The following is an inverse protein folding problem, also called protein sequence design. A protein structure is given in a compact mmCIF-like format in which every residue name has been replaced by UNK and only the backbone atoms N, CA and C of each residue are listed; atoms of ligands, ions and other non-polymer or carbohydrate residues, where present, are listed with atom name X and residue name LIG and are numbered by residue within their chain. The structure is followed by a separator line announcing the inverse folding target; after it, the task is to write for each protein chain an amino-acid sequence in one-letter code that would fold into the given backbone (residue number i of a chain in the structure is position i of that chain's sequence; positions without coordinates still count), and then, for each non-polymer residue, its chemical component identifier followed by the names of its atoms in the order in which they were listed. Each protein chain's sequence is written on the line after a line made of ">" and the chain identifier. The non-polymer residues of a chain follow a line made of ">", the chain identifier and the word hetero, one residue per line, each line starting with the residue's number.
data_IF_531431932424
#
_entry.id   IF_531431932424
#
_cell.length_a   1.000
_cell.length_b   1.000
_cell.length_c   1.000
_cell.angle_alpha   90.00
_cell.angle_beta   90.00
_cell.angle_gamma   90.00
#
_symmetry.space_group_name_H-M   'P 1'
#
loop_
_entity.id
_entity.type
_entity.pdbx_description
1 polymer ?
#
# COMPACT_ATOMS: atom_id res chain seq x y z
N UNK A 1 -7.11 16.50 -30.32
CA UNK A 1 -6.74 15.35 -28.90
C UNK A 1 -8.18 16.11 -28.57
N UNK A 2 -9.33 14.92 -28.57
CA UNK A 2 -10.37 15.28 -27.85
C UNK A 2 -10.56 15.96 -26.65
N UNK A 3 -11.04 16.98 -26.26
CA UNK A 3 -11.49 17.23 -25.03
C UNK A 3 -11.85 16.26 -23.93
N UNK A 4 -12.23 15.12 -23.88
CA UNK A 4 -12.34 13.55 -23.10
C UNK A 4 -11.17 12.97 -22.67
N UNK A 5 -10.15 13.06 -23.65
CA UNK A 5 -8.70 12.95 -23.59
C UNK A 5 -7.97 13.46 -22.53
N UNK A 6 -8.23 14.71 -22.79
CA UNK A 6 -7.65 15.41 -22.05
C UNK A 6 -7.39 15.76 -20.92
N UNK A 7 -8.85 15.80 -20.44
CA UNK A 7 -9.73 15.46 -19.16
C UNK A 7 -9.02 14.28 -18.41
N UNK A 8 -9.00 13.22 -19.20
CA UNK A 8 -8.51 11.49 -18.50
C UNK A 8 -7.30 11.86 -17.96
N UNK A 9 -6.76 12.76 -18.67
CA UNK A 9 -5.25 12.59 -18.69
C UNK A 9 -4.66 12.95 -17.65
N UNK A 10 -5.27 15.02 -17.15
CA UNK A 10 -5.49 15.45 -16.48
C UNK A 10 -5.49 14.81 -14.90
N UNK A 11 -6.97 13.92 -14.62
CA UNK A 11 -7.34 12.90 -13.60
C UNK A 11 -6.18 11.63 -12.97
N UNK A 12 -5.66 11.33 -14.24
CA UNK A 12 -4.18 10.49 -14.30
C UNK A 12 -3.39 11.14 -13.55
N UNK A 13 -2.72 12.17 -13.65
CA UNK A 13 -1.93 13.07 -13.19
C UNK A 13 -2.09 13.27 -11.78
N UNK A 14 -3.05 14.01 -11.39
CA UNK A 14 -3.56 14.24 -10.17
C UNK A 14 -3.50 12.74 -8.89
N UNK A 15 -4.24 11.59 -9.39
CA UNK A 15 -4.00 10.38 -8.79
C UNK A 15 -2.84 10.33 -8.54
N UNK A 16 -1.62 10.18 -9.73
CA UNK A 16 -0.22 9.66 -9.49
C UNK A 16 0.52 10.86 -8.45
N UNK A 17 0.10 12.47 -8.52
CA UNK A 17 0.74 12.96 -7.74
C UNK A 17 0.32 12.63 -6.16
N UNK A 18 -0.89 12.57 -6.18
CA UNK A 18 -1.65 11.74 -4.77
C UNK A 18 -1.15 10.45 -4.43
N UNK A 19 -1.10 9.47 -5.35
CA UNK A 19 -0.10 8.57 -4.96
C UNK A 19 1.53 9.06 -4.15
N UNK A 20 2.41 9.21 -5.01
CA UNK A 20 3.39 9.62 -5.10
C UNK A 20 3.55 10.60 -3.07
N UNK A 21 2.89 11.65 -2.79
CA UNK A 21 2.73 11.85 -1.87
C UNK A 21 2.39 10.80 -0.59
N UNK A 22 1.58 10.27 -0.77
CA UNK A 22 0.94 8.48 -0.37
C UNK A 22 2.51 8.00 0.09
N UNK A 23 2.87 7.30 -0.83
CA UNK A 23 4.78 7.12 -1.10
C UNK A 23 4.89 7.44 -0.03
N UNK A 24 5.72 8.22 -0.36
CA UNK A 24 6.79 9.69 0.74
C UNK A 24 6.01 9.28 1.96
N UNK A 25 5.00 9.04 2.52
CA UNK A 25 4.35 8.69 3.57
C UNK A 25 4.29 8.14 4.28
N UNK A 26 4.30 6.94 3.37
CA UNK A 26 5.17 5.32 3.69
C UNK A 26 6.07 5.57 3.99
N UNK A 27 7.06 5.84 3.14
CA UNK A 27 8.26 5.83 3.32
C UNK A 27 8.57 6.30 4.91
N UNK A 28 8.17 7.31 5.41
CA UNK A 28 8.61 8.26 6.69
C UNK A 28 7.83 7.22 7.96
N UNK A 29 6.63 6.54 7.34
CA UNK A 29 6.02 5.85 8.90
C UNK A 29 6.62 4.60 8.66
N UNK A 30 7.00 3.57 7.90
CA UNK A 30 7.21 2.07 7.66
C UNK A 30 8.30 1.92 8.77
N UNK A 31 9.45 2.70 9.12
CA UNK A 31 10.43 2.60 9.81
C UNK A 31 10.01 3.18 11.36
N UNK A 32 8.96 3.38 11.52
CA UNK A 32 8.59 3.62 13.04
C UNK A 32 8.16 2.89 13.88
N UNK A 33 8.54 2.42 14.75
CA UNK A 33 8.28 0.79 15.38
C UNK A 33 7.17 1.50 16.26
N UNK A 34 6.84 2.69 16.65
CA UNK A 34 5.84 2.94 17.75
C UNK A 34 4.20 3.31 17.08
N UNK A 35 4.24 3.13 15.55
CA UNK A 35 3.08 3.06 14.71
C UNK A 35 2.23 1.53 14.87
N UNK A 36 0.93 2.02 14.90
CA UNK A 36 -0.26 1.08 14.99
C UNK A 36 -0.22 0.58 13.59
N UNK A 37 -0.23 -0.65 14.15
CA UNK A 37 -0.87 -1.93 12.43
C UNK A 37 -2.12 -1.05 11.60
N UNK A 38 -2.98 -0.71 12.50
CA UNK A 38 -4.36 -0.12 11.90
C UNK A 38 -3.79 1.02 10.82
N UNK A 39 -2.69 2.05 11.02
CA UNK A 39 -2.28 3.11 9.92
C UNK A 39 -1.73 2.32 9.06
N UNK A 40 -0.96 1.36 9.23
CA UNK A 40 -0.32 0.34 7.56
C UNK A 40 -1.90 0.12 6.95
N UNK A 41 -2.12 -0.65 7.62
CA UNK A 41 -3.88 -1.16 7.26
C UNK A 41 -4.38 -0.06 6.30
N UNK A 42 -4.33 1.49 6.60
CA UNK A 42 -5.34 2.23 6.21
C UNK A 42 -4.26 2.46 4.99
N UNK A 43 -2.87 2.17 4.85
CA UNK A 43 -2.05 2.75 3.86
C UNK A 43 -2.26 1.79 2.92
N UNK A 44 -2.64 -0.04 2.44
CA UNK A 44 -2.65 -0.32 2.15
C UNK A 44 -4.24 -0.07 1.26
N UNK A 45 -5.11 0.11 2.28
CA UNK A 45 -6.75 0.36 1.77
C UNK A 45 -6.22 1.66 0.61
N UNK A 46 -5.51 2.67 1.00
CA UNK A 46 -5.38 3.89 -0.25
C UNK A 46 -4.92 3.69 -1.08
N UNK A 47 -4.00 2.68 -1.42
CA UNK A 47 -2.94 2.21 -2.42
C UNK A 47 -3.76 1.17 -2.96
N UNK A 48 -4.64 0.58 -2.86
CA UNK A 48 -5.71 -0.25 -3.83
C UNK A 48 -6.88 0.45 -4.47
N UNK A 49 -6.91 1.55 -3.32
CA UNK A 49 -8.05 2.49 -4.23
C UNK A 49 -7.29 3.35 -5.08
N UNK A 50 -6.27 3.83 -5.06
CA UNK A 50 -5.17 4.48 -5.68
C UNK A 50 -5.15 3.45 -7.27
N UNK A 51 -4.22 2.14 -7.32
CA UNK A 51 -4.47 1.08 -7.87
C UNK A 51 -5.43 1.12 -8.66
N UNK A 52 -6.91 0.39 -8.33
CA UNK A 52 -8.30 0.40 -9.27
C UNK A 52 -8.44 1.66 -10.02
N UNK A 53 -7.98 2.94 -9.27
CA UNK A 53 -8.31 3.94 -10.37
C UNK A 53 -7.75 4.51 -11.70
N UNK A 54 -6.09 4.13 -11.13
CA UNK A 54 -5.05 4.58 -11.96
C UNK A 54 -5.67 3.34 -13.32
N UNK A 55 -5.84 2.00 -12.83
CA UNK A 55 -5.99 0.57 -13.84
C UNK A 55 -7.70 1.10 -14.64
N UNK A 56 -8.20 1.59 -14.26
CA UNK A 56 -9.50 2.37 -14.85
C UNK A 56 -9.38 3.58 -15.87
N UNK A 57 -8.32 4.37 -15.55
CA UNK A 57 -8.18 5.46 -15.92
C UNK A 57 -6.82 5.33 -17.28
N UNK A 58 -6.13 4.52 -17.01
CA UNK A 58 -5.48 3.73 -17.91
C UNK A 58 -5.95 3.00 -19.52
N UNK A 59 -6.83 2.25 -19.29
CA UNK A 59 -8.01 1.72 -19.94
C UNK A 59 -8.71 2.67 -20.57
N UNK A 60 -9.24 3.24 -19.88
CA UNK A 60 -9.94 4.70 -21.01
C UNK A 60 -9.48 5.37 -21.72
N UNK A 61 -7.78 5.47 -21.51
CA UNK A 61 -7.32 6.49 -22.02
C UNK A 61 -6.11 5.57 -23.28
N UNK A 62 -6.19 4.17 -23.37
CA UNK A 62 -5.39 3.13 -24.14
C UNK A 62 -6.63 3.35 -25.19
N UNK A 63 -7.71 2.86 -24.97
CA UNK A 63 -9.08 2.77 -25.88
C UNK A 63 -9.17 4.04 -26.52
N UNK A 64 -8.36 5.26 -26.55
CA UNK A 64 -8.92 6.62 -27.27
C UNK A 64 -7.49 6.98 -27.92
N UNK A 65 -6.08 6.17 -27.66
CA UNK A 65 -4.93 6.37 -28.48
C UNK A 65 -4.79 5.57 -29.60
N UNK A 66 -4.11 5.68 -30.38
CA UNK A 66 -3.72 4.85 -31.65
C UNK A 66 -2.47 5.26 -31.79
N UNK A 67 -1.40 4.01 -32.58
CA UNK A 67 -0.32 4.44 -32.84
C UNK A 67 0.66 4.50 -31.60
N UNK A 68 1.63 5.04 -32.05
CA UNK A 68 2.63 4.87 -31.23
C UNK A 68 3.28 5.56 -30.24
N UNK A 69 1.98 5.89 -29.52
CA UNK A 69 1.90 7.08 -28.40
C UNK A 69 1.54 5.94 -27.19
N UNK A 70 1.19 4.94 -27.34
CA UNK A 70 0.59 3.91 -26.62
C UNK A 70 2.23 3.23 -25.89
N UNK A 71 2.94 3.25 -26.36
CA UNK A 71 4.28 2.00 -25.76
C UNK A 71 5.00 3.01 -25.12
N UNK A 72 5.21 4.54 -24.75
CA UNK A 72 5.94 5.41 -23.68
C UNK A 72 4.84 5.29 -22.80
N UNK A 73 3.53 5.71 -22.91
CA UNK A 73 2.00 6.03 -21.86
C UNK A 73 2.31 4.42 -21.01
N UNK A 74 2.47 3.44 -21.78
CA UNK A 74 2.55 1.72 -21.18
C UNK A 74 3.71 1.75 -20.02
N UNK A 75 4.88 2.28 -20.59
CA UNK A 75 6.43 1.71 -19.58
C UNK A 75 6.03 2.71 -18.53
N UNK A 76 5.52 3.87 -18.58
CA UNK A 76 5.53 5.41 -17.56
C UNK A 76 4.09 4.44 -16.66
N UNK A 77 2.99 3.66 -17.19
CA UNK A 77 2.32 3.24 -16.30
C UNK A 77 2.87 1.96 -15.72
N UNK A 78 3.47 0.76 -16.00
CA UNK A 78 4.01 -0.58 -15.77
C UNK A 78 4.84 0.15 -14.60
N UNK A 79 5.66 0.86 -14.55
CA UNK A 79 6.78 1.87 -13.36
C UNK A 79 6.18 2.05 -11.90
N UNK A 80 4.97 2.40 -12.13
CA UNK A 80 3.73 3.11 -11.35
C UNK A 80 3.35 1.81 -10.87
N UNK A 81 2.87 1.38 -11.52
CA UNK A 81 2.21 -0.32 -11.19
C UNK A 81 3.34 -1.51 -10.00
N UNK A 82 4.54 -1.44 -10.27
CA UNK A 82 5.79 -1.84 -9.78
C UNK A 82 5.83 -1.25 -8.38
N UNK A 83 6.05 0.20 -7.90
CA UNK A 83 5.88 0.96 -7.32
C UNK A 83 4.67 0.62 -5.84
N UNK A 84 3.66 0.78 -6.89
CA UNK A 84 2.33 0.02 -5.89
C UNK A 84 2.58 -1.13 -5.15
N UNK A 85 2.80 -2.30 -6.19
CA UNK A 85 2.80 -3.64 -5.92
C UNK A 85 4.45 -3.59 -4.55
N UNK A 86 5.26 -3.02 -4.73
CA UNK A 86 6.72 -2.90 -3.86
C UNK A 86 6.21 -2.38 -2.36
N UNK A 87 5.05 -1.27 -2.26
CA UNK A 87 5.02 -0.78 -1.00
C UNK A 87 3.76 -1.74 -0.09
N UNK A 88 2.69 -2.03 -1.36
CA UNK A 88 1.93 -3.27 -1.04
C UNK A 88 2.34 -4.57 -0.40
N UNK A 89 3.41 -4.86 -0.71
CA UNK A 89 4.27 -5.74 -0.07
C UNK A 89 5.41 -5.74 0.95
N UNK A 90 5.69 -4.47 1.00
CA UNK A 90 6.48 -3.77 2.07
C UNK A 90 5.66 -3.50 3.29
N UNK A 91 4.32 -3.37 3.09
CA UNK A 91 3.38 -3.15 4.03
C UNK A 91 2.91 -4.20 4.90
N UNK A 92 2.26 -5.36 4.10
CA UNK A 92 1.92 -6.61 4.60
C UNK A 92 2.60 -7.22 5.09
N UNK A 93 4.07 -6.51 4.82
CA UNK A 93 5.24 -7.82 5.53
C UNK A 93 5.13 -7.23 7.08
N UNK A 94 5.28 -5.97 6.91
CA UNK A 94 5.27 -4.56 8.49
C UNK A 94 4.02 -5.47 9.17
N UNK A 95 2.88 -5.15 8.69
CA UNK A 95 1.47 -6.02 9.50
C UNK A 95 1.79 -7.56 9.77
N UNK A 96 2.32 -8.09 8.96
CA UNK A 96 2.37 -9.45 9.46
C UNK A 96 3.44 -9.81 10.56
N UNK A 97 4.43 -9.39 10.97
CA UNK A 97 5.59 -9.06 11.89
C UNK A 97 4.99 -8.70 13.28
N UNK A 98 4.74 -7.09 12.61
CA UNK A 98 3.92 -6.74 14.30
C UNK A 98 2.81 -7.81 14.57
N UNK A 99 1.68 -8.62 14.00
CA UNK A 99 0.76 -9.51 14.42
C UNK A 99 1.59 -10.29 14.77
N UNK A 100 2.59 -11.03 14.42
CA UNK A 100 3.64 -12.20 15.00
C UNK A 100 4.17 -12.19 16.06
N UNK A 101 4.58 -11.11 16.22
CA UNK A 101 6.04 -10.12 17.83
C UNK A 101 4.24 -9.94 18.51
N UNK A 102 3.16 -9.64 18.61
CA UNK A 102 2.12 -10.10 19.47
C UNK A 102 1.78 -10.93 19.45
N UNK A 103 1.56 -11.96 19.51
CA UNK A 103 1.16 -13.31 19.47
C UNK A 103 2.01 -14.22 20.58
N UNK A 104 3.06 -13.70 20.13
CA UNK A 104 4.65 -14.58 20.81
C UNK A 104 4.47 -13.65 22.06
N UNK A 105 4.27 -12.13 22.78
CA UNK A 105 4.19 -11.63 23.62
C UNK A 105 2.82 -12.05 24.50
N UNK A 106 1.75 -12.66 23.81
CA UNK A 106 0.87 -12.70 24.50
C UNK A 106 1.22 -14.39 24.98
N UNK A 107 1.35 -15.13 24.40
CA UNK A 107 1.74 -16.76 24.56
C UNK A 107 2.75 -16.67 26.09
N UNK A 108 4.10 -15.34 25.77
CA UNK A 108 4.82 -15.34 26.53
C UNK A 108 4.24 -15.15 28.25
N UNK A 109 3.57 -13.98 28.06
CA UNK A 109 3.14 -13.82 29.62
C UNK A 109 1.52 -14.63 29.67
N UNK A 110 0.76 -16.00 29.25
CA UNK A 110 0.24 -16.74 29.75
C UNK A 110 0.95 -17.81 30.36
N UNK A 111 2.04 -18.50 29.49
CA UNK A 111 2.89 -19.52 29.80
C UNK A 111 3.47 -18.75 31.64
N UNK A 112 3.81 -17.52 31.52
CA UNK A 112 4.35 -16.74 32.80
C UNK A 112 3.42 -17.02 34.06
N UNK A 113 2.27 -16.53 33.47
CA UNK A 113 1.02 -16.57 34.48
C UNK A 113 0.83 -17.65 35.16
N UNK A 114 0.78 -18.92 33.82
CA UNK A 114 0.78 -20.42 34.78
C UNK A 114 1.77 -20.61 35.77
N UNK A 115 2.83 -20.10 35.61
CA UNK A 115 4.52 -20.28 35.96
C UNK A 115 4.09 -19.93 37.93
N UNK A 116 4.06 -18.60 38.01
CA UNK A 116 3.31 -18.12 38.88
C UNK A 116 2.79 -18.27 39.56
N UNK A 117 1.44 -18.93 39.17
CA UNK A 117 0.57 -19.60 40.19
C UNK A 117 0.97 -20.94 40.11
N UNK A 118 1.79 -21.81 39.86
CA UNK A 118 2.24 -23.12 39.86
C UNK A 118 3.26 -22.74 41.53
N UNK A 119 4.30 -21.71 41.62
CA UNK A 119 4.85 -21.24 42.34
C UNK A 119 4.29 -20.66 43.73
N UNK A 120 3.08 -20.09 43.43
CA UNK A 120 2.93 -19.48 44.59
C UNK A 120 1.63 -20.89 45.24
N UNK A 121 1.18 -21.65 44.84
CA UNK A 121 0.02 -23.10 45.18
C UNK A 121 0.77 -23.96 45.77
N UNK A 122 2.47 -23.75 46.22
CA UNK A 122 3.08 -24.71 47.00
C UNK A 122 4.01 -24.16 48.41
#
# INVERSE_FOLDING_TARGET
>A
MSEDLSKLKKKRTAVRSSLTKLINKIEVTINNENELVGQFEAFLEQLNDKESNLSLLNTLIEDRLSGDTITEDMEASEEIKEKIIFWKTKLSSKIKRINSDSIQLIQFLEISKLLIAIVLNV
#
